data_IF_814249021241
#
_entry.id   IF_814249021241
#
_cell.length_a   1.000
_cell.length_b   1.000
_cell.length_c   1.000
_cell.angle_alpha   90.00
_cell.angle_beta   90.00
_cell.angle_gamma   90.00
#
_symmetry.space_group_name_H-M   'P 1'
#
loop_
_entity.id
_entity.type
_entity.pdbx_description
1 polymer ?
#
# COMPACT_ATOMS: atom_id res chain seq x y z
N UNK A 1 -6.68 11.64 0.69
CA UNK A 1 -5.97 12.02 -0.44
C UNK A 1 -7.29 11.75 -1.40
N UNK A 2 -7.41 12.44 -2.26
CA UNK A 2 -8.78 12.03 -3.14
C UNK A 2 -8.06 11.07 -4.12
N UNK A 3 -8.72 10.72 -5.02
CA UNK A 3 -8.98 9.31 -5.84
C UNK A 3 -8.08 9.63 -7.25
N UNK A 4 -8.17 11.03 -6.97
CA UNK A 4 -7.31 11.95 -8.27
C UNK A 4 -6.01 11.71 -8.08
N UNK A 5 -5.50 12.13 -6.83
CA UNK A 5 -4.14 12.08 -6.27
C UNK A 5 -3.34 11.05 -6.23
N UNK A 6 -4.36 9.96 -5.75
CA UNK A 6 -4.08 8.49 -5.50
C UNK A 6 -3.43 7.97 -7.00
N UNK A 7 -4.21 8.27 -8.17
CA UNK A 7 -4.05 8.09 -9.13
C UNK A 7 -2.63 8.72 -9.84
N UNK A 8 -2.92 10.11 -9.64
CA UNK A 8 -1.54 10.52 -9.72
C UNK A 8 -0.29 10.17 -9.21
N UNK A 9 -0.31 9.65 -7.99
CA UNK A 9 0.74 9.19 -7.45
C UNK A 9 1.45 7.78 -7.46
N UNK A 10 0.12 7.00 -8.38
CA UNK A 10 0.47 5.44 -8.55
C UNK A 10 1.02 5.39 -10.06
N UNK A 11 1.05 6.61 -11.34
CA UNK A 11 1.59 6.84 -12.46
C UNK A 11 2.88 7.22 -12.18
N UNK A 12 3.36 8.08 -11.21
CA UNK A 12 4.35 8.31 -10.74
C UNK A 12 5.18 7.29 -10.36
N UNK A 13 4.82 6.34 -9.52
CA UNK A 13 5.17 5.31 -8.77
C UNK A 13 5.95 4.55 -10.08
N UNK A 14 5.02 4.27 -10.47
CA UNK A 14 5.17 3.38 -11.73
C UNK A 14 6.26 3.83 -13.47
N UNK A 15 6.39 5.19 -13.16
CA UNK A 15 6.42 5.68 -14.29
C UNK A 15 5.84 6.11 -15.55
N UNK A 16 4.11 6.48 -15.27
CA UNK A 16 3.42 6.39 -16.26
C UNK A 16 3.33 7.18 -16.74
N UNK A 17 3.83 7.23 -18.40
CA UNK A 17 3.71 8.84 -18.37
C UNK A 17 2.17 9.17 -19.89
N UNK A 18 0.93 9.83 -19.49
CA UNK A 18 -0.07 9.43 -20.17
C UNK A 18 -0.55 11.66 -20.96
N UNK A 19 0.63 12.06 -20.97
CA UNK A 19 0.46 13.36 -21.52
C UNK A 19 0.42 13.54 -22.90
N UNK A 20 1.10 12.46 -23.27
CA UNK A 20 1.10 12.34 -24.85
C UNK A 20 0.17 11.29 -25.73
N UNK A 21 -0.69 11.10 -24.93
CA UNK A 21 -1.96 10.05 -25.16
C UNK A 21 -3.16 10.65 -25.70
N UNK A 22 -3.90 10.07 -26.68
CA UNK A 22 -4.78 10.39 -27.16
C UNK A 22 -5.80 10.71 -25.77
N UNK A 23 -7.07 11.18 -26.31
CA UNK A 23 -8.00 11.17 -24.32
C UNK A 23 -8.69 9.99 -24.61
N UNK A 24 -8.75 9.45 -26.04
CA UNK A 24 -9.45 7.99 -25.39
C UNK A 24 -8.51 7.37 -24.92
N UNK A 25 -7.33 7.10 -25.03
CA UNK A 25 -6.37 6.05 -24.54
C UNK A 25 -5.73 6.49 -23.23
N UNK A 26 -5.55 8.01 -22.85
CA UNK A 26 -5.65 8.38 -21.79
C UNK A 26 -7.02 7.68 -20.61
N UNK A 27 -8.12 7.84 -21.17
CA UNK A 27 -9.04 7.48 -20.42
C UNK A 27 -9.07 5.99 -19.68
N UNK A 28 -8.94 5.20 -20.76
CA UNK A 28 -8.64 3.48 -20.40
C UNK A 28 -7.44 3.69 -19.86
N UNK A 29 -6.15 4.05 -19.90
CA UNK A 29 -5.31 3.91 -19.00
C UNK A 29 -5.40 4.12 -17.18
N UNK A 30 -6.14 5.42 -17.30
CA UNK A 30 -6.76 5.91 -16.13
C UNK A 30 -7.62 4.80 -15.34
N UNK A 31 -8.55 4.46 -16.33
CA UNK A 31 -9.66 3.57 -15.77
C UNK A 31 -9.11 2.02 -15.42
N UNK A 32 -8.40 1.85 -15.94
CA UNK A 32 -7.25 0.52 -15.48
C UNK A 32 -6.03 0.54 -14.62
N UNK A 33 -6.14 2.15 -14.12
CA UNK A 33 -5.18 2.11 -12.70
C UNK A 33 -5.96 2.08 -11.66
N UNK A 34 -7.43 2.52 -12.01
CA UNK A 34 -8.03 2.87 -10.92
C UNK A 34 -8.80 1.92 -10.57
N UNK A 35 -8.60 0.59 -11.22
CA UNK A 35 -9.12 -0.85 -11.02
C UNK A 35 -8.35 -0.97 -9.95
N UNK A 36 -6.89 -1.23 -10.13
CA UNK A 36 -5.79 -1.59 -9.13
C UNK A 36 -5.44 -0.71 -8.00
N UNK A 37 -6.38 0.26 -8.16
CA UNK A 37 -6.55 0.87 -6.85
C UNK A 37 -7.47 0.34 -6.14
N UNK A 38 -8.71 0.26 -6.46
CA UNK A 38 -9.63 -0.41 -5.70
C UNK A 38 -9.37 -1.77 -5.47
N UNK A 39 -8.85 -2.79 -6.56
CA UNK A 39 -8.77 -4.03 -5.93
C UNK A 39 -7.71 -3.61 -4.83
N UNK A 40 -6.88 -2.96 -4.86
CA UNK A 40 -5.72 -2.92 -3.64
C UNK A 40 -6.28 -2.67 -2.29
N UNK A 41 -7.42 -1.65 -2.72
CA UNK A 41 -8.64 -0.93 -1.04
C UNK A 41 -8.99 -2.19 -0.61
N UNK A 42 -9.69 -3.00 -1.58
CA UNK A 42 -10.52 -4.09 -1.36
C UNK A 42 -9.28 -5.42 -0.14
N UNK A 43 -8.17 -5.84 -1.11
CA UNK A 43 -7.15 -6.58 -0.79
C UNK A 43 -6.62 -6.05 0.82
N UNK A 44 -6.25 -4.80 1.00
CA UNK A 44 -5.75 -4.16 2.56
C UNK A 44 -6.77 -4.69 3.46
N UNK A 45 -8.27 -4.22 3.04
CA UNK A 45 -9.35 -4.51 3.99
C UNK A 45 -9.55 -5.56 4.53
N UNK A 46 -9.13 -6.35 3.45
CA UNK A 46 -9.56 -7.97 3.88
C UNK A 46 -8.27 -8.43 4.82
N UNK A 47 -7.30 -7.91 4.56
CA UNK A 47 -6.15 -7.88 5.80
C UNK A 47 -6.60 -7.44 7.26
N UNK A 48 -7.57 -6.84 7.54
CA UNK A 48 -8.24 -5.74 9.07
C UNK A 48 -7.79 -4.71 8.85
N UNK A 49 -7.45 -4.45 7.85
CA UNK A 49 -6.64 -2.89 8.05
C UNK A 49 -7.73 -1.54 7.67
N UNK A 50 -8.43 -0.92 8.39
CA UNK A 50 -8.86 0.11 7.78
C UNK A 50 -8.43 1.40 7.99
N UNK A 51 -8.51 1.57 6.24
CA UNK A 51 -7.48 2.71 5.70
C UNK A 51 -8.32 4.11 6.14
N UNK A 52 -7.27 5.12 6.13
CA UNK A 52 -7.94 6.08 6.68
C UNK A 52 -7.55 7.10 5.53
N UNK A 53 -7.46 8.82 5.77
CA UNK A 53 -6.83 9.44 4.46
C UNK A 53 -5.69 9.54 4.74
N UNK A 54 -4.86 9.08 5.70
CA UNK A 54 -3.64 9.60 5.98
C UNK A 54 -2.62 9.64 5.14
N UNK A 55 -1.57 10.51 4.82
CA UNK A 55 -0.58 10.09 4.17
C UNK A 55 0.04 8.53 4.39
N UNK A 56 0.07 7.67 5.44
CA UNK A 56 0.63 6.59 5.46
C UNK A 56 -0.46 6.00 4.67
N UNK A 57 -1.54 5.79 5.02
CA UNK A 57 -2.08 4.95 4.79
C UNK A 57 -2.25 4.87 3.13
N UNK A 58 -2.14 5.93 2.35
CA UNK A 58 -2.50 6.67 0.76
C UNK A 58 -1.02 6.10 0.23
N UNK A 59 -0.29 5.85 0.88
CA UNK A 59 1.03 5.49 0.72
C UNK A 59 1.22 3.76 0.03
N UNK A 60 0.51 3.20 1.22
CA UNK A 60 0.49 1.90 1.35
C UNK A 60 -0.57 1.39 0.40
N UNK A 61 -1.59 2.29 0.05
CA UNK A 61 -2.35 1.85 -0.89
C UNK A 61 -1.89 1.90 -2.25
N UNK A 62 -1.02 3.04 -2.74
CA UNK A 62 -0.43 3.19 -4.22
C UNK A 62 1.12 1.83 -3.99
N UNK A 63 1.36 1.69 -2.82
CA UNK A 63 2.43 0.46 -3.08
C UNK A 63 1.81 -0.82 -3.75
N UNK A 64 0.98 -1.25 -2.95
CA UNK A 64 0.00 -2.23 -3.09
C UNK A 64 -0.58 -2.21 -4.10
N UNK A 65 -1.27 -1.42 -5.24
CA UNK A 65 -1.66 -1.16 -6.31
C UNK A 65 -0.64 -1.04 -7.28
N UNK A 66 0.81 -0.40 -7.03
CA UNK A 66 1.81 -0.91 -8.04
C UNK A 66 2.19 -2.01 -7.98
N UNK A 67 2.02 -3.16 -6.75
CA UNK A 67 2.99 -4.42 -7.29
C UNK A 67 1.43 -5.18 -7.49
N UNK A 68 0.55 -4.69 -7.43
CA UNK A 68 -0.77 -5.46 -8.29
C UNK A 68 -0.43 -5.30 -10.17
N UNK A 69 -0.11 -4.36 -10.05
CA UNK A 69 -0.23 -3.85 -11.37
C UNK A 69 1.26 -4.44 -12.01
N UNK A 70 2.41 -4.46 -11.53
CA UNK A 70 3.66 -5.02 -11.90
C UNK A 70 3.56 -6.34 -11.79
N UNK A 71 2.70 -7.32 -11.44
CA UNK A 71 2.88 -8.58 -11.04
C UNK A 71 1.59 -9.03 -12.40
N UNK A 72 0.74 -8.66 -13.08
CA UNK A 72 0.28 -9.00 -13.96
C UNK A 72 0.89 -9.47 -15.14
N UNK A 73 2.06 -8.91 -15.68
CA UNK A 73 2.62 -10.02 -16.46
C UNK A 73 4.14 -10.36 -16.04
N UNK A 74 4.38 -10.73 -14.51
CA UNK A 74 5.30 -11.15 -13.89
C UNK A 74 5.07 -12.62 -14.26
N UNK A 75 6.09 -13.52 -14.24
CA UNK A 75 6.50 -14.70 -14.07
C UNK A 75 6.76 -15.36 -12.91
N UNK A 76 7.79 -14.79 -12.24
CA UNK A 76 8.11 -15.15 -10.98
C UNK A 76 7.90 -14.26 -9.98
N UNK A 77 9.35 -13.09 -10.54
CA UNK A 77 9.62 -12.17 -9.90
C UNK A 77 8.80 -11.42 -8.33
N UNK A 78 7.59 -11.29 -9.30
CA UNK A 78 6.75 -10.21 -8.78
C UNK A 78 5.38 -11.38 -8.73
N UNK A 79 5.34 -12.34 -8.34
CA UNK A 79 4.58 -13.16 -8.25
C UNK A 79 4.55 -13.09 -6.64
N UNK A 80 5.36 -13.04 -6.14
CA UNK A 80 5.63 -13.33 -4.50
C UNK A 80 5.70 -11.38 -3.71
N UNK A 81 4.51 -11.17 -2.94
CA UNK A 81 4.51 -10.08 -2.32
C UNK A 81 5.92 -9.31 -2.11
N UNK A 82 6.42 -8.10 -2.20
CA UNK A 82 7.61 -7.60 -1.80
C UNK A 82 7.34 -7.87 0.04
N UNK A 83 9.25 -7.77 0.32
CA UNK A 83 9.10 -8.34 1.66
C UNK A 83 8.72 -6.93 2.37
N UNK A 84 9.17 -5.76 1.86
CA UNK A 84 8.53 -4.05 2.45
C UNK A 84 6.81 -4.11 2.57
N UNK A 85 6.38 -4.50 1.49
CA UNK A 85 4.85 -3.83 1.47
C UNK A 85 4.52 -5.03 2.80
N UNK A 86 4.92 -6.59 2.87
CA UNK A 86 4.52 -7.21 3.84
C UNK A 86 4.72 -6.68 4.80
N UNK A 87 5.92 -6.32 5.32
CA UNK A 87 6.17 -5.51 6.09
C UNK A 87 5.33 -4.27 6.73
N UNK A 88 5.12 -3.48 6.21
CA UNK A 88 4.37 -2.21 6.14
C UNK A 88 3.18 -2.11 6.70
N UNK A 89 2.63 -3.80 5.63
CA UNK A 89 1.26 -3.75 6.29
C UNK A 89 0.91 -4.50 7.84
N UNK A 90 1.64 -5.14 7.69
CA UNK A 90 1.72 -5.86 9.21
C UNK A 90 2.07 -4.74 10.29
N UNK A 91 3.12 -3.95 9.67
CA UNK A 91 3.41 -2.81 10.88
C UNK A 91 1.91 -1.63 10.92
N UNK A 92 1.03 -1.51 10.30
CA UNK A 92 0.17 -0.97 9.91
C UNK A 92 -1.50 -1.40 10.82
N UNK A 93 -1.35 -2.98 10.46
CA UNK A 93 -2.58 -3.79 11.17
C UNK A 93 -2.01 -3.25 13.12
N UNK A 94 -0.75 -3.67 13.14
CA UNK A 94 -0.44 -3.48 15.13
C UNK A 94 -0.64 -2.33 15.23
N UNK A 95 -0.58 -1.36 14.36
CA UNK A 95 -1.01 -0.16 14.77
C UNK A 95 -2.55 0.39 15.31
N UNK A 96 -3.18 -0.24 14.31
CA UNK A 96 -4.48 -0.13 14.10
C UNK A 96 -5.34 -0.57 15.62
N UNK A 97 -4.70 -1.88 15.75
CA UNK A 97 -4.87 -2.63 16.64
C UNK A 97 -4.66 -2.47 18.66
N UNK A 98 -3.67 -2.03 17.96
CA UNK A 98 -2.88 -0.82 19.55
C UNK A 98 -4.06 0.35 20.03
N UNK A 99 -4.08 0.68 18.26
CA UNK A 99 -5.08 2.29 18.81
C UNK A 99 -6.31 2.00 19.35
N UNK A 100 -6.82 1.00 19.15
CA UNK A 100 -8.23 0.31 19.54
C UNK A 100 -8.44 -0.65 20.84
N UNK A 101 -7.54 -0.30 21.56
CA UNK A 101 -7.95 -0.68 22.86
C UNK A 101 -7.11 -2.06 22.92
N UNK A 102 -5.69 -2.23 21.69
CA UNK A 102 -5.13 -3.15 21.95
C UNK A 102 -4.34 -3.46 23.46
N UNK A 103 -3.83 -4.34 23.67
CA UNK A 103 -3.14 -4.38 25.18
C UNK A 103 -1.78 -4.17 24.63
N UNK A 104 -1.00 -3.51 25.37
CA UNK A 104 0.26 -3.22 25.42
C UNK A 104 1.13 -4.44 24.86
N UNK A 105 0.69 -5.22 25.81
CA UNK A 105 1.47 -6.45 26.60
C UNK A 105 1.16 -7.59 24.73
N UNK A 106 0.66 -7.23 24.19
CA UNK A 106 0.20 -7.92 22.76
C UNK A 106 1.28 -7.44 21.89
N UNK A 107 1.43 -6.59 21.77
CA UNK A 107 2.48 -5.55 20.88
C UNK A 107 3.95 -6.72 20.83
N UNK A 108 3.98 -6.94 19.57
CA UNK A 108 5.27 -7.86 19.12
C UNK A 108 6.43 -6.68 19.82
N UNK A 109 7.65 -6.58 20.28
CA UNK A 109 8.39 -5.80 19.98
C UNK A 109 9.41 -6.14 19.01
N UNK A 110 9.29 -5.01 17.84
CA UNK A 110 9.96 -5.48 17.02
C UNK A 110 11.43 -5.15 16.82
N UNK A 111 10.87 -5.29 17.19
CA UNK A 111 11.87 -5.17 17.64
C UNK A 111 12.62 -4.64 17.38
N UNK A 112 12.55 -5.07 17.46
CA UNK A 112 13.37 -4.20 18.16
C UNK A 112 13.86 -4.38 17.57
N UNK A 113 13.46 -4.05 17.87
CA UNK A 113 14.58 -3.79 18.10
C UNK A 113 14.69 -3.22 18.42
N UNK A 114 14.68 -3.19 18.23
CA UNK A 114 15.07 -2.61 18.55
C UNK A 114 15.61 -2.57 18.99
N UNK A 115 15.29 -2.15 19.20
CA UNK A 115 15.89 -1.67 19.83
C UNK A 115 15.79 -1.39 20.32
N UNK A 116 16.01 -1.33 20.14
CA UNK A 116 15.70 -0.71 21.28
C UNK A 116 16.40 -0.62 21.69
N UNK A 117 16.22 -0.37 22.06
CA UNK A 117 16.46 -0.17 22.28
C UNK A 117 16.98 0.28 23.30
N UNK A 118 16.51 0.61 22.86
CA UNK A 118 16.68 1.42 23.88
C UNK A 118 17.12 0.81 24.65
N UNK A 119 16.34 0.79 24.34
CA UNK A 119 16.74 0.91 25.47
C UNK A 119 16.72 0.09 25.66
N UNK A 120 15.77 0.07 26.08
CA UNK A 120 15.61 -0.22 26.64
C UNK A 120 14.87 -1.11 26.55
N UNK A 121 14.98 -0.54 26.76
CA UNK A 121 14.60 -1.30 26.85
C UNK A 121 14.39 -1.11 27.84
#
# INVERSE_FOLDING_TARGET
MTDAELLTMLKADLEIVTDFMDDEAKAAKDHELSVYLSTAREFITREGIELTDSSGDSMLLVMYASWLYSRRRAETSYAVMPRMLRYNLNNRLFEQNNAYGGNPSAVPVPEEDDQEEDGNA
#
